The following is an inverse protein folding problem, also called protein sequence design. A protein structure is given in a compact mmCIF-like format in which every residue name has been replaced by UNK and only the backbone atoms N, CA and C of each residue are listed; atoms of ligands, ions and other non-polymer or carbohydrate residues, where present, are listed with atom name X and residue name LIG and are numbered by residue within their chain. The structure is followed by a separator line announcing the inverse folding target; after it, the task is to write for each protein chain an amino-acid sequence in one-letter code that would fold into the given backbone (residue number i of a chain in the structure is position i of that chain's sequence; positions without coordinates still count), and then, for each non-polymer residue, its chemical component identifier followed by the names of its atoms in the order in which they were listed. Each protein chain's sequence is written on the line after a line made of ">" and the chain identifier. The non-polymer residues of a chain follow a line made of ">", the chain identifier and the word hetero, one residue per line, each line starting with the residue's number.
data_IF_684743719202
#
_entry.id   IF_684743719202
#
_cell.length_a   1.000
_cell.length_b   1.000
_cell.length_c   1.000
_cell.angle_alpha   90.00
_cell.angle_beta   90.00
_cell.angle_gamma   90.00
#
_symmetry.space_group_name_H-M   'P 1'
#
loop_
_entity.id
_entity.type
_entity.pdbx_description
1 polymer ?
#
# COMPACT_ATOMS: atom_id res chain seq x y z
N UNK A 1 19.14 57.76 -41.78
CA UNK A 1 17.88 56.69 -41.73
C UNK A 1 18.39 55.24 -41.42
N UNK A 2 18.31 54.78 -40.21
CA UNK A 2 17.08 54.04 -39.62
C UNK A 2 17.69 52.49 -39.32
N UNK A 3 18.07 51.98 -38.55
CA UNK A 3 17.40 50.65 -37.65
C UNK A 3 17.57 49.60 -38.13
N UNK A 4 18.04 48.81 -37.70
CA UNK A 4 17.64 47.35 -37.23
C UNK A 4 18.54 46.72 -35.93
N UNK A 5 17.69 46.78 -35.38
CA UNK A 5 17.57 46.16 -33.61
C UNK A 5 17.44 44.55 -33.74
N UNK A 6 18.44 43.94 -33.02
CA UNK A 6 18.37 42.56 -32.82
C UNK A 6 16.88 42.35 -31.75
N UNK A 7 16.73 41.00 -32.64
CA UNK A 7 15.40 40.71 -31.31
C UNK A 7 15.99 39.16 -30.91
N UNK A 8 16.28 38.73 -29.82
CA UNK A 8 16.90 37.39 -29.46
C UNK A 8 15.40 36.88 -28.93
N UNK A 9 14.51 36.17 -29.77
CA UNK A 9 13.27 35.50 -28.80
C UNK A 9 13.96 34.37 -27.59
N UNK A 10 13.89 34.59 -26.34
CA UNK A 10 13.97 33.80 -25.53
C UNK A 10 12.88 32.60 -24.74
N UNK A 11 12.60 31.77 -25.92
CA UNK A 11 11.43 30.55 -25.16
C UNK A 11 11.87 30.16 -23.88
N UNK A 12 10.69 30.89 -22.99
CA UNK A 12 10.83 29.54 -21.69
C UNK A 12 10.21 28.74 -21.91
N UNK A 13 10.93 27.05 -21.60
CA UNK A 13 10.52 26.20 -20.95
C UNK A 13 9.46 26.55 -20.01
N UNK A 14 8.51 26.08 -19.82
CA UNK A 14 7.36 25.98 -18.52
C UNK A 14 8.22 24.08 -18.31
N UNK A 15 9.26 23.88 -16.99
CA UNK A 15 8.62 22.16 -16.65
C UNK A 15 7.72 22.15 -15.65
N UNK A 16 6.51 21.40 -16.18
CA UNK A 16 5.49 20.76 -15.42
C UNK A 16 6.07 20.38 -14.29
N UNK A 17 6.26 20.40 -13.67
CA UNK A 17 6.50 19.74 -12.25
C UNK A 17 5.24 18.98 -12.05
N UNK A 18 4.78 17.85 -12.80
CA UNK A 18 3.91 17.03 -11.95
C UNK A 18 4.34 16.40 -10.65
N UNK A 19 3.63 16.47 -9.83
CA UNK A 19 3.98 16.49 -8.28
C UNK A 19 2.89 15.21 -8.70
N UNK A 20 3.59 13.99 -8.19
CA UNK A 20 2.83 12.76 -8.21
C UNK A 20 1.96 13.16 -6.51
N UNK A 21 1.09 13.14 -6.66
CA UNK A 21 0.57 13.56 -5.39
C UNK A 21 0.13 11.65 -5.04
N UNK A 22 0.63 10.27 -4.34
CA UNK A 22 0.44 9.48 -3.99
C UNK A 22 -1.00 9.66 -3.22
N UNK A 23 -1.47 8.63 -3.24
CA UNK A 23 -2.97 8.94 -2.57
C UNK A 23 -2.84 8.18 -0.83
N UNK A 24 -3.44 8.65 -0.39
CA UNK A 24 -3.71 7.88 1.35
C UNK A 24 -3.98 6.94 1.15
N UNK A 25 -3.34 5.78 2.16
CA UNK A 25 -3.44 4.38 1.63
C UNK A 25 -4.19 4.30 3.51
N UNK A 26 -5.48 3.60 3.65
CA UNK A 26 -5.64 3.23 4.19
C UNK A 26 -5.79 1.54 4.73
N UNK A 27 -5.23 1.12 6.12
CA UNK A 27 -4.99 -0.22 6.40
C UNK A 27 -6.72 -0.19 7.04
N UNK A 28 -7.14 -1.23 6.65
CA UNK A 28 -8.79 -1.62 7.35
C UNK A 28 -8.69 -2.99 7.21
N UNK A 29 -9.52 -3.52 8.39
CA UNK A 29 -10.06 -4.74 8.96
C UNK A 29 -11.76 -5.08 8.77
N UNK A 30 -12.31 -5.82 9.25
CA UNK A 30 -13.51 -6.06 9.10
C UNK A 30 -14.51 -4.61 10.61
N UNK A 31 -15.83 -4.60 10.13
CA UNK A 31 -15.93 -3.69 11.14
C UNK A 31 -15.96 -4.16 12.87
N UNK A 32 -16.42 -5.59 12.92
CA UNK A 32 -16.20 -5.94 13.82
C UNK A 32 -14.73 -6.28 14.46
N UNK A 33 -13.57 -6.10 14.01
CA UNK A 33 -12.61 -6.65 14.19
C UNK A 33 -12.35 -6.36 15.81
N UNK A 34 -11.92 -6.59 16.85
CA UNK A 34 -11.61 -5.72 18.14
C UNK A 34 -10.47 -4.50 17.97
N UNK A 35 -9.59 -4.60 17.32
CA UNK A 35 -8.38 -3.98 17.35
C UNK A 35 -9.06 -2.36 16.66
N UNK A 36 -8.29 -1.55 16.85
CA UNK A 36 -8.46 -0.71 16.81
C UNK A 36 -7.38 0.67 16.07
N UNK A 37 -6.32 -0.01 16.78
CA UNK A 37 -4.88 0.83 16.17
C UNK A 37 -3.88 -0.42 15.76
N UNK A 38 -3.16 -0.08 14.95
CA UNK A 38 -1.74 -1.42 15.12
C UNK A 38 -0.92 0.02 14.13
N UNK A 39 0.59 -0.42 14.76
CA UNK A 39 1.97 0.55 14.31
C UNK A 39 2.30 -0.15 12.96
N UNK A 40 3.52 0.76 12.50
CA UNK A 40 3.90 0.36 11.26
C UNK A 40 4.71 -0.42 11.48
N UNK A 41 5.38 -0.84 12.81
CA UNK A 41 5.73 -1.80 12.60
C UNK A 41 4.92 -3.52 13.03
N UNK A 42 3.70 -3.57 13.69
CA UNK A 42 3.08 -4.18 13.12
C UNK A 42 2.54 -5.00 11.87
N UNK A 43 2.73 -3.91 10.88
CA UNK A 43 1.69 -4.02 9.91
C UNK A 43 3.14 -4.31 9.16
N UNK A 44 4.30 -4.23 9.28
CA UNK A 44 5.46 -4.99 8.50
C UNK A 44 5.59 -6.32 8.73
N UNK A 45 5.39 -6.55 10.26
CA UNK A 45 5.05 -7.86 10.47
C UNK A 45 4.33 -8.73 9.94
N UNK A 46 3.14 -8.11 10.13
CA UNK A 46 2.37 -9.39 9.02
C UNK A 46 2.08 -9.23 8.16
N UNK A 47 2.70 -8.18 7.16
CA UNK A 47 2.75 -8.14 5.91
C UNK A 47 3.95 -8.51 4.62
N UNK A 48 5.10 -9.05 5.63
CA UNK A 48 6.19 -10.15 5.40
C UNK A 48 5.69 -11.27 6.32
N UNK A 49 5.16 -11.48 7.13
CA UNK A 49 4.57 -12.93 7.53
C UNK A 49 5.63 -13.26 8.45
N UNK A 50 6.26 -12.38 9.47
CA UNK A 50 7.05 -12.51 10.68
C UNK A 50 5.95 -13.13 11.86
N UNK A 51 4.51 -12.55 11.59
CA UNK A 51 3.86 -12.72 12.83
C UNK A 51 2.11 -13.16 11.90
N UNK A 52 1.04 -13.77 12.15
CA UNK A 52 -0.29 -14.29 11.86
C UNK A 52 -1.07 -13.39 12.99
N UNK A 53 -0.95 -12.82 13.69
CA UNK A 53 -1.23 -12.45 14.75
C UNK A 53 -1.44 -11.01 15.39
N UNK A 54 -2.91 -10.11 15.01
CA UNK A 54 -3.01 -8.37 15.61
C UNK A 54 -2.08 -8.60 16.86
N UNK A 55 -2.11 -7.27 17.45
CA UNK A 55 -1.36 -6.59 18.71
C UNK A 55 -2.01 -7.55 19.76
N UNK A 56 -3.43 -7.65 19.85
CA UNK A 56 -4.14 -8.23 20.77
C UNK A 56 -4.20 -9.61 20.72
N UNK A 57 -3.30 -10.30 19.65
CA UNK A 57 -2.85 -11.69 19.62
C UNK A 57 -4.25 -12.26 18.97
N UNK A 58 -5.52 -12.03 18.48
CA UNK A 58 -6.31 -12.06 17.59
C UNK A 58 -5.29 -12.23 15.64
N UNK A 59 -6.19 -13.99 15.39
CA UNK A 59 -5.59 -14.09 14.32
C UNK A 59 -5.74 -12.51 13.36
N UNK A 60 -4.41 -12.59 12.71
CA UNK A 60 -4.45 -11.69 11.45
C UNK A 60 -4.13 -12.33 9.95
N UNK A 61 -5.03 -12.56 8.71
CA UNK A 61 -4.46 -12.97 7.84
C UNK A 61 -4.49 -11.75 6.35
N UNK A 62 -3.07 -11.67 6.43
CA UNK A 62 -3.25 -10.27 5.46
C UNK A 62 -3.56 -10.52 3.56
N UNK A 63 -4.04 -9.48 3.07
CA UNK A 63 -5.17 -9.85 1.90
C UNK A 63 -3.91 -8.78 1.60
N UNK A 64 -3.55 -8.80 -0.01
CA UNK A 64 -2.50 -7.89 -0.81
C UNK A 64 -3.38 -7.81 -1.89
N UNK A 65 -2.89 -6.27 -2.39
CA UNK A 65 -2.97 -5.94 -3.51
C UNK A 65 -2.44 -6.26 -4.85
N UNK A 66 -2.86 -6.54 -6.37
CA UNK A 66 -1.94 -7.33 -7.08
C UNK A 66 -0.67 -6.75 -6.90
N UNK A 67 0.13 -7.36 -7.50
CA UNK A 67 1.73 -7.09 -8.35
C UNK A 67 1.52 -6.14 -9.01
N UNK A 68 2.59 -5.32 -8.97
CA UNK A 68 2.55 -3.76 -10.09
C UNK A 68 1.94 -2.92 -9.88
N UNK A 69 0.92 -2.92 -9.00
CA UNK A 69 -0.25 -2.01 -8.61
C UNK A 69 0.80 -0.59 -7.67
N UNK A 70 0.59 0.46 -8.29
CA UNK A 70 0.81 1.89 -7.12
C UNK A 70 0.93 1.60 -6.01
N UNK A 71 -0.17 1.14 -5.21
CA UNK A 71 -0.99 1.00 -4.33
C UNK A 71 0.25 0.09 -3.41
N UNK A 72 0.28 -0.91 -4.06
CA UNK A 72 1.49 -1.93 -3.77
C UNK A 72 2.88 -1.67 -3.16
N UNK A 73 2.68 -0.94 -3.96
CA UNK A 73 4.32 -0.47 -4.18
C UNK A 73 4.91 0.56 -3.14
N UNK A 74 3.81 1.48 -2.99
CA UNK A 74 3.98 2.79 -2.23
C UNK A 74 3.39 2.25 -0.69
N UNK A 75 2.34 1.07 -0.81
CA UNK A 75 2.49 0.40 0.89
C UNK A 75 3.73 -0.46 1.19
N UNK A 76 4.16 -0.90 0.54
CA UNK A 76 5.63 -2.06 0.68
C UNK A 76 6.66 -1.09 0.95
N UNK A 77 6.96 -0.03 -0.01
CA UNK A 77 8.19 0.84 0.31
C UNK A 77 7.83 1.54 1.92
N UNK A 78 6.08 2.16 1.99
CA UNK A 78 6.05 3.07 3.48
C UNK A 78 6.42 2.21 4.67
N UNK A 79 5.72 1.17 4.84
CA UNK A 79 5.34 0.15 5.76
C UNK A 79 6.87 -0.84 5.89
N UNK A 80 7.77 -1.25 5.13
CA UNK A 80 8.05 -2.33 4.87
C UNK A 80 9.70 -1.64 4.80
N UNK A 81 10.03 -0.75 3.94
CA UNK A 81 11.09 -0.25 3.66
C UNK A 81 11.51 -0.85 2.05
N UNK A 82 10.83 -1.88 1.42
CA UNK A 82 11.14 -2.37 0.52
C UNK A 82 10.57 -2.08 -1.03
N UNK A 83 11.22 -2.12 -1.67
CA UNK A 83 11.05 -1.92 -3.35
C UNK A 83 10.38 -3.18 -3.82
N UNK A 84 10.00 -3.39 -4.77
CA UNK A 84 9.03 -4.43 -5.55
C UNK A 84 10.15 -5.21 -5.70
N UNK A 85 11.04 -5.07 -6.05
CA UNK A 85 12.27 -5.92 -6.44
C UNK A 85 13.35 -6.58 -5.05
N UNK A 86 13.23 -6.61 -4.19
CA UNK A 86 13.04 -6.66 -2.87
C UNK A 86 12.08 -7.19 -1.83
N UNK A 87 10.67 -7.13 -2.08
CA UNK A 87 10.00 -7.81 -1.81
C UNK A 87 10.02 -8.87 -1.68
N UNK A 88 10.23 -9.18 -4.14
CA UNK A 88 10.04 -10.45 -4.43
C UNK A 88 11.63 -11.08 -4.21
N UNK A 89 12.58 -11.05 -4.18
CA UNK A 89 13.48 -11.44 -3.49
C UNK A 89 13.04 -11.52 -2.08
N UNK A 90 12.67 -11.14 -0.93
CA UNK A 90 12.89 -11.78 0.14
C UNK A 90 11.73 -13.03 0.12
N UNK A 91 10.23 -12.82 -0.58
CA UNK A 91 8.88 -14.09 -0.82
C UNK A 91 10.00 -15.28 -1.17
N UNK A 92 10.89 -15.06 -2.45
CA UNK A 92 11.33 -15.58 -3.26
C UNK A 92 12.38 -16.61 -2.20
N UNK A 93 13.55 -15.91 -1.22
CA UNK A 93 13.95 -16.63 -0.41
C UNK A 93 12.81 -17.51 0.88
N UNK A 94 12.43 -17.14 0.94
CA UNK A 94 11.12 -17.83 2.41
C UNK A 94 10.97 -18.50 1.86
N UNK A 95 10.18 -18.72 0.28
CA UNK A 95 9.36 -20.20 -0.30
C UNK A 95 10.53 -21.29 -0.43
N UNK A 96 11.74 -20.66 -0.98
CA UNK A 96 12.74 -21.76 -1.38
C UNK A 96 12.57 -22.67 -0.01
N UNK A 97 12.84 -21.67 1.20
CA UNK A 97 13.59 -22.10 2.44
C UNK A 97 12.32 -23.10 3.10
N UNK A 98 10.89 -22.61 2.73
CA UNK A 98 9.95 -23.48 3.59
C UNK A 98 9.17 -22.81 5.19
N UNK A 99 10.08 -21.25 4.71
CA UNK A 99 9.80 -20.39 5.88
C UNK A 99 8.49 -19.82 5.39
N UNK A 100 7.67 -19.36 4.96
CA UNK A 100 6.70 -18.77 4.89
C UNK A 100 5.98 -18.32 3.13
N UNK A 101 4.55 -17.96 2.94
CA UNK A 101 4.29 -18.08 2.15
C UNK A 101 3.61 -16.45 2.12
N UNK A 102 3.81 -15.72 0.57
CA UNK A 102 3.13 -14.57 0.53
C UNK A 102 1.66 -14.27 0.91
N UNK A 103 1.23 -13.01 1.17
CA UNK A 103 0.04 -12.71 1.49
C UNK A 103 -0.57 -13.17 0.88
N UNK A 104 -1.92 -13.59 0.32
CA UNK A 104 -3.24 -13.56 -0.92
C UNK A 104 -3.27 -12.44 -1.56
N UNK A 105 -2.73 -11.93 -2.68
CA UNK A 105 -2.81 -11.22 -3.84
C UNK A 105 -4.48 -11.18 -4.42
N UNK A 106 -4.94 -10.17 -4.17
CA UNK A 106 -6.45 -9.56 -5.19
C UNK A 106 -6.22 -8.75 -6.38
N UNK A 107 -7.13 -8.63 -7.01
CA UNK A 107 -7.33 -7.51 -8.21
C UNK A 107 -7.41 -6.39 -7.84
N UNK A 108 -8.04 -5.59 -7.09
CA UNK A 108 -7.99 -4.28 -6.32
C UNK A 108 -9.01 -4.06 -5.18
N UNK A 109 -8.97 -2.75 -4.58
CA UNK A 109 -10.02 -2.48 -3.63
C UNK A 109 -11.00 -2.93 -3.42
N UNK A 110 -11.92 -3.02 -4.26
CA UNK A 110 -13.27 -3.81 -4.54
C UNK A 110 -13.19 -4.90 -3.87
N UNK A 111 -12.22 -5.71 -4.66
CA UNK A 111 -12.09 -7.68 -3.92
C UNK A 111 -11.10 -7.10 -2.63
N UNK A 112 -10.11 -6.14 -1.74
CA UNK A 112 -9.63 -6.91 -0.28
C UNK A 112 -11.04 -6.22 0.29
N UNK A 113 -11.78 -5.12 0.02
CA UNK A 113 -12.84 -4.96 0.96
C UNK A 113 -13.82 -6.56 0.98
N UNK A 114 -14.35 -6.81 -0.21
CA UNK A 114 -15.12 -7.70 -0.12
C UNK A 114 -15.10 -9.07 0.54
N UNK A 115 -13.73 -9.63 0.61
CA UNK A 115 -13.15 -10.45 1.54
C UNK A 115 -12.99 -9.80 2.73
N UNK A 116 -12.57 -8.71 3.24
CA UNK A 116 -12.55 -7.99 4.36
C UNK A 116 -13.86 -7.99 5.32
N UNK A 117 -14.69 -7.98 4.14
CA UNK A 117 -16.29 -7.95 5.31
C UNK A 117 -16.95 -9.05 5.65
N UNK A 118 -16.35 -10.10 4.84
CA UNK A 118 -16.68 -11.57 4.96
C UNK A 118 -16.00 -12.77 5.98
N UNK A 119 -14.71 -12.19 6.57
CA UNK A 119 -13.79 -12.59 7.71
C UNK A 119 -13.30 -11.73 8.19
N UNK A 120 -13.66 -12.00 10.18
CA UNK A 120 -13.22 -10.90 11.25
C UNK A 120 -11.57 -10.74 11.30
N UNK A 121 -11.01 -11.84 10.53
CA UNK A 121 -9.10 -11.78 10.93
C UNK A 121 -8.54 -11.88 9.98
N UNK A 122 -9.16 -10.47 8.46
CA UNK A 122 -8.67 -10.24 7.60
C UNK A 122 -8.29 -8.87 7.60
N UNK A 123 -7.19 -8.39 7.29
CA UNK A 123 -6.40 -7.18 7.27
C UNK A 123 -5.78 -6.84 5.75
N UNK A 124 -5.95 -5.63 5.48
CA UNK A 124 -5.71 -5.39 3.79
C UNK A 124 -5.25 -3.84 3.81
N UNK A 125 -5.11 -3.22 2.16
CA UNK A 125 -5.49 -2.06 2.55
C UNK A 125 -6.09 -1.63 1.03
N UNK A 126 -5.99 -0.23 1.15
CA UNK A 126 -6.74 0.29 0.05
C UNK A 126 -6.64 1.64 -0.17
N UNK A 127 -7.18 2.23 -1.29
CA UNK A 127 -7.10 3.46 -1.74
C UNK A 127 -8.30 4.14 -0.51
N UNK A 128 -7.58 5.23 0.10
CA UNK A 128 -8.66 6.29 1.10
C UNK A 128 -10.01 6.55 0.78
N UNK A 129 -10.13 6.97 -0.89
CA UNK A 129 -10.93 6.89 -1.42
C UNK A 129 -11.95 5.70 -1.92
N UNK A 130 -11.46 4.56 -1.82
CA UNK A 130 -12.25 3.62 -1.70
C UNK A 130 -13.12 2.83 -0.84
N UNK A 131 -12.89 3.58 0.45
CA UNK A 131 -13.18 3.25 2.05
C UNK A 131 -14.64 3.35 2.32
N UNK A 132 -15.77 2.62 3.30
CA UNK A 132 -16.91 3.18 2.67
C UNK A 132 -17.50 1.90 4.27
N UNK A 133 -18.61 2.12 4.67
CA UNK A 133 -19.46 1.20 6.11
C UNK A 133 -18.64 -0.36 5.98
N UNK A 134 -18.27 -0.67 4.67
CA UNK A 134 -18.40 -2.07 4.66
C UNK A 134 -16.69 -2.67 5.54
N UNK A 135 -16.10 -1.33 5.93
CA UNK A 135 -14.77 -1.98 6.25
C UNK A 135 -14.25 -0.81 7.47
N UNK A 136 -13.64 -1.15 8.23
CA UNK A 136 -12.90 -0.12 9.29
C UNK A 136 -11.56 -0.19 8.93
N UNK A 137 -10.89 1.43 8.96
CA UNK A 137 -9.96 1.77 9.36
C UNK A 137 -9.10 1.85 10.46
N UNK A 138 -7.80 1.20 10.48
CA UNK A 138 -7.68 0.97 12.14
C UNK A 138 -5.91 1.84 11.77
N UNK A 139 -5.60 1.93 10.38
CA UNK A 139 -4.23 2.95 10.37
C UNK A 139 -4.62 3.32 9.13
N UNK A 140 -3.67 5.00 8.76
CA UNK A 140 -3.92 5.48 7.35
C UNK A 140 -2.58 5.87 6.92
N UNK A 141 -1.82 5.65 6.04
CA UNK A 141 -0.35 6.12 5.56
C UNK A 141 -0.55 7.32 4.60
N UNK A 142 0.46 8.27 5.02
CA UNK A 142 0.20 9.04 4.55
C UNK A 142 1.71 9.69 3.57
#
# INVERSE_FOLDING_TARGET
>A
MTNKTHSLAIASLFAVATSFSFADIAVVVHPDNAVTTITDSDLSRIFLGKTDSFPDKSKATPIDQKEGSPLRDAFYIMVTKKDAAQLNSYWSRLIFTGKGTPPKMVRNDRKVKSLISKNTDHIGYIDTANVDDSVKVIFTIK
#
